data_IF_102449965219
#
_entry.id   IF_102449965219
#
_cell.length_a   1.000
_cell.length_b   1.000
_cell.length_c   1.000
_cell.angle_alpha   90.00
_cell.angle_beta   90.00
_cell.angle_gamma   90.00
#
_symmetry.space_group_name_H-M   'P 1'
#
loop_
_entity.id
_entity.type
_entity.pdbx_description
1 polymer ?
#
# COMPACT_ATOMS: atom_id res chain seq x y z
N UNK A 1 -17.72 -3.65 -40.47
CA UNK A 1 -18.87 -3.30 -39.19
C UNK A 1 -18.16 -3.03 -38.37
N UNK A 2 -17.58 -1.81 -37.64
CA UNK A 2 -16.74 -2.05 -36.27
C UNK A 2 -17.96 -2.39 -35.13
N UNK A 3 -17.10 -3.33 -34.38
CA UNK A 3 -17.28 -3.48 -33.65
C UNK A 3 -16.71 -2.46 -32.26
N UNK A 4 -18.25 -1.99 -32.06
CA UNK A 4 -18.14 -0.95 -31.00
C UNK A 4 -18.53 -1.68 -29.90
N UNK A 5 -18.11 -1.19 -28.32
CA UNK A 5 -18.75 -1.51 -26.85
C UNK A 5 -19.11 -2.15 -26.87
N UNK A 6 -19.52 -3.33 -26.76
CA UNK A 6 -21.32 -4.00 -26.71
C UNK A 6 -20.96 -3.56 -25.21
N UNK A 7 -23.24 -3.17 -24.87
CA UNK A 7 -23.60 -2.85 -23.91
C UNK A 7 -23.71 -3.73 -22.97
N UNK A 8 -23.37 -3.43 -20.88
CA UNK A 8 -23.52 -4.34 -20.14
C UNK A 8 -24.56 -4.85 -20.11
N UNK A 9 -25.52 -4.67 -20.38
CA UNK A 9 -26.84 -5.49 -20.68
C UNK A 9 -26.97 -6.48 -21.79
N UNK A 10 -26.47 -6.66 -23.10
CA UNK A 10 -26.13 -7.14 -23.75
C UNK A 10 -26.05 -8.71 -23.83
N UNK A 11 -26.71 -9.66 -24.43
CA UNK A 11 -25.98 -10.97 -24.39
C UNK A 11 -25.25 -11.64 -24.21
N UNK A 12 -24.15 -11.22 -24.85
CA UNK A 12 -23.32 -11.36 -24.49
C UNK A 12 -21.96 -11.32 -23.47
N UNK A 13 -22.70 -10.08 -22.89
CA UNK A 13 -22.18 -9.48 -21.40
C UNK A 13 -22.68 -10.13 -20.09
N UNK A 14 -24.20 -10.87 -20.52
CA UNK A 14 -24.85 -11.67 -19.49
C UNK A 14 -24.01 -13.03 -19.50
N UNK A 15 -23.44 -13.32 -20.68
CA UNK A 15 -22.85 -14.70 -21.08
C UNK A 15 -21.50 -14.78 -20.09
N UNK A 16 -21.17 -14.26 -19.71
CA UNK A 16 -20.28 -14.40 -18.68
C UNK A 16 -20.73 -15.32 -17.58
N UNK A 17 -19.61 -16.18 -17.61
CA UNK A 17 -20.00 -17.35 -16.76
C UNK A 17 -19.34 -16.60 -15.37
N UNK A 18 -20.01 -16.41 -14.53
CA UNK A 18 -19.78 -16.22 -13.03
C UNK A 18 -19.14 -17.79 -12.50
N UNK A 19 -17.51 -17.30 -12.61
CA UNK A 19 -17.29 -18.63 -11.54
C UNK A 19 -17.69 -18.57 -10.36
N UNK A 20 -18.40 -20.65 -10.31
CA UNK A 20 -18.63 -20.88 -9.32
C UNK A 20 -17.82 -20.29 -8.22
N UNK A 21 -17.96 -19.75 -7.29
CA UNK A 21 -17.66 -19.10 -5.78
C UNK A 21 -18.10 -20.80 -5.52
N UNK A 22 -16.60 -21.17 -4.77
CA UNK A 22 -16.85 -22.02 -4.08
C UNK A 22 -17.46 -21.47 -2.52
N UNK A 23 -18.32 -22.45 -2.24
CA UNK A 23 -19.30 -22.09 -0.90
C UNK A 23 -18.57 -21.66 0.26
N UNK A 24 -18.91 -20.53 0.52
CA UNK A 24 -18.26 -19.76 1.95
C UNK A 24 -17.41 -20.54 2.68
N UNK A 25 -16.56 -21.08 2.32
CA UNK A 25 -15.43 -21.76 3.42
C UNK A 25 -15.22 -20.64 4.55
N UNK A 26 -15.30 -20.66 5.57
CA UNK A 26 -15.10 -20.02 6.87
C UNK A 26 -13.70 -19.07 6.58
N UNK A 27 -13.36 -17.89 6.25
CA UNK A 27 -12.24 -16.99 6.06
C UNK A 27 -11.49 -16.98 7.75
N UNK A 28 -10.45 -18.12 7.86
CA UNK A 28 -9.49 -17.80 8.78
C UNK A 28 -8.35 -17.86 8.22
N UNK A 29 -7.17 -17.12 9.49
CA UNK A 29 -6.01 -16.83 9.12
C UNK A 29 -5.38 -18.45 8.81
N UNK A 30 -5.84 -19.40 9.03
CA UNK A 30 -5.17 -20.43 8.48
C UNK A 30 -5.50 -20.64 6.95
N UNK A 31 -7.19 -20.77 6.83
CA UNK A 31 -7.28 -20.54 5.84
C UNK A 31 -6.39 -19.81 4.45
N UNK A 32 -6.44 -18.43 5.12
CA UNK A 32 -5.95 -17.48 4.25
C UNK A 32 -4.33 -17.49 3.71
N UNK A 33 -3.39 -17.79 4.87
CA UNK A 33 -2.34 -17.66 5.06
C UNK A 33 -1.84 -18.54 5.44
N UNK A 34 -2.09 -19.40 6.75
CA UNK A 34 -1.09 -20.09 7.27
C UNK A 34 -0.45 -21.01 5.98
N UNK A 35 0.93 -21.77 6.74
CA UNK A 35 2.33 -22.48 6.02
C UNK A 35 1.97 -21.81 4.06
N UNK A 36 1.60 -20.22 4.06
CA UNK A 36 2.38 -19.39 3.03
C UNK A 36 3.54 -19.04 3.27
N UNK A 37 4.70 -18.61 2.40
CA UNK A 37 5.82 -18.08 2.67
C UNK A 37 5.87 -16.96 1.72
N UNK A 38 5.30 -16.29 0.78
CA UNK A 38 5.05 -15.07 -0.19
C UNK A 38 5.66 -15.84 -1.65
N UNK A 39 6.04 -17.40 -1.78
CA UNK A 39 6.49 -18.02 -3.04
C UNK A 39 5.73 -17.22 -4.19
N UNK A 40 6.73 -17.24 -5.47
CA UNK A 40 5.93 -16.26 -6.38
C UNK A 40 5.16 -15.61 -6.24
N UNK A 41 5.38 -14.21 -5.48
CA UNK A 41 4.80 -13.04 -5.72
C UNK A 41 5.57 -12.17 -5.20
N UNK A 42 5.43 -10.81 -6.33
CA UNK A 42 6.44 -9.96 -6.35
C UNK A 42 6.07 -8.90 -5.83
N UNK A 43 6.57 -7.97 -5.24
CA UNK A 43 6.80 -7.02 -4.28
C UNK A 43 7.32 -5.73 -4.77
N UNK A 44 6.89 -4.54 -5.12
CA UNK A 44 7.40 -3.10 -5.14
C UNK A 44 7.40 -2.45 -4.26
N UNK A 45 8.31 -2.01 -3.40
CA UNK A 45 8.60 -1.28 -2.37
C UNK A 45 9.05 0.17 -3.71
N UNK A 46 8.18 1.02 -3.56
CA UNK A 46 7.89 2.95 -3.42
C UNK A 46 8.23 3.24 -2.73
N UNK A 47 9.49 3.94 -2.60
CA UNK A 47 10.62 4.47 -1.77
C UNK A 47 11.22 5.22 -1.34
N UNK A 48 12.54 5.18 -0.73
CA UNK A 48 13.72 5.83 -0.49
C UNK A 48 15.17 4.85 -1.39
N UNK A 49 15.05 4.00 -1.94
CA UNK A 49 15.73 2.58 -2.23
C UNK A 49 15.62 1.75 -0.99
N UNK A 50 16.04 0.62 -1.17
CA UNK A 50 16.57 -0.44 -0.31
C UNK A 50 18.12 -0.97 -0.48
N UNK A 51 19.03 -1.18 0.59
CA UNK A 51 20.15 -1.99 1.05
C UNK A 51 20.18 -3.55 0.79
N UNK A 52 20.39 -3.29 -0.41
CA UNK A 52 20.12 -5.10 -1.43
C UNK A 52 20.61 -6.36 -0.14
N UNK A 53 21.91 -5.26 0.15
CA UNK A 53 23.07 -6.15 1.15
C UNK A 53 22.76 -6.87 2.49
N UNK A 54 21.64 -5.86 3.03
CA UNK A 54 21.40 -5.19 4.47
C UNK A 54 21.04 -7.30 5.12
N UNK A 55 21.59 -8.16 6.17
CA UNK A 55 21.45 -8.80 6.33
C UNK A 55 20.22 -9.39 6.31
N UNK A 56 19.12 -8.21 6.69
CA UNK A 56 18.20 -8.47 7.39
C UNK A 56 17.34 -9.09 6.36
N UNK A 57 17.35 -8.72 4.99
CA UNK A 57 16.53 -8.84 3.43
C UNK A 57 17.27 -10.38 2.57
N UNK A 58 18.10 -10.98 3.61
CA UNK A 58 18.75 -12.42 3.01
C UNK A 58 18.59 -12.51 1.53
N UNK A 59 19.00 -11.59 0.73
CA UNK A 59 19.11 -11.91 -0.59
C UNK A 59 17.78 -11.77 -1.28
N UNK A 60 16.71 -11.53 -1.11
CA UNK A 60 14.94 -11.38 -1.18
C UNK A 60 14.79 -10.32 -2.13
N UNK A 61 15.95 -9.52 -2.71
CA UNK A 61 15.89 -7.97 -3.48
C UNK A 61 16.36 -7.98 -4.95
N UNK A 62 14.57 -8.13 -5.86
CA UNK A 62 15.47 -8.13 -7.57
C UNK A 62 16.10 -6.99 -7.59
N UNK A 63 17.29 -6.69 -7.70
CA UNK A 63 18.17 -5.79 -8.47
C UNK A 63 17.45 -5.10 -10.01
N UNK A 64 17.18 -6.66 -10.33
CA UNK A 64 17.16 -6.31 -12.24
C UNK A 64 15.72 -5.73 -12.73
N UNK A 65 14.85 -6.39 -11.57
CA UNK A 65 13.49 -5.34 -11.66
C UNK A 65 13.44 -3.88 -10.46
N UNK A 66 14.68 -3.80 -10.20
CA UNK A 66 14.94 -2.37 -9.04
C UNK A 66 15.10 -0.68 -9.79
N UNK A 67 14.45 0.34 -10.02
CA UNK A 67 15.01 1.52 -10.60
C UNK A 67 14.67 2.60 -9.90
N UNK A 68 15.45 3.62 -9.88
CA UNK A 68 15.43 4.90 -9.33
C UNK A 68 15.33 6.04 -10.23
N UNK A 69 14.43 6.93 -9.60
CA UNK A 69 13.58 7.87 -10.34
C UNK A 69 14.71 9.31 -9.75
N UNK A 70 15.46 9.33 -10.54
CA UNK A 70 16.04 10.92 -9.88
C UNK A 70 15.85 12.07 -11.16
N UNK A 71 15.76 13.25 -10.22
CA UNK A 71 15.95 14.73 -10.96
C UNK A 71 17.69 14.88 -12.07
N UNK A 72 17.01 15.38 -12.89
CA UNK A 72 18.31 16.26 -13.89
C UNK A 72 18.60 17.48 -13.32
N UNK A 73 19.31 18.36 -14.09
CA UNK A 73 19.75 19.49 -13.77
C UNK A 73 18.68 20.27 -13.72
N UNK A 74 17.96 20.10 -14.87
CA UNK A 74 16.45 20.99 -15.49
C UNK A 74 15.19 20.51 -14.51
N UNK A 75 15.91 19.51 -13.71
CA UNK A 75 14.49 18.72 -13.22
C UNK A 75 13.00 17.74 -13.43
N UNK A 76 13.52 17.50 -14.82
CA UNK A 76 13.09 16.46 -15.22
C UNK A 76 13.48 14.95 -15.07
N UNK A 77 12.29 13.99 -14.88
CA UNK A 77 12.49 12.69 -14.16
C UNK A 77 13.60 11.77 -14.86
N UNK A 78 14.10 10.98 -14.86
CA UNK A 78 15.27 10.28 -15.30
C UNK A 78 15.76 8.91 -14.59
N UNK A 79 15.09 7.91 -15.58
CA UNK A 79 15.42 6.74 -14.79
C UNK A 79 16.43 5.67 -14.76
N UNK A 80 16.74 5.15 -13.33
CA UNK A 80 18.01 4.29 -13.52
C UNK A 80 17.87 2.98 -13.25
N UNK A 81 17.87 1.48 -13.97
CA UNK A 81 17.59 0.58 -13.67
C UNK A 81 18.40 -0.25 -12.90
N UNK A 82 18.61 -1.36 -12.33
CA UNK A 82 19.56 -1.51 -11.59
C UNK A 82 19.90 -1.31 -9.95
N UNK A 83 20.53 -1.58 -9.79
CA UNK A 83 21.45 -1.57 -8.09
C UNK A 83 21.32 -0.60 -7.80
N UNK A 84 20.81 0.24 -6.77
CA UNK A 84 20.71 1.51 -6.51
C UNK A 84 21.16 1.82 -4.71
N UNK A 85 21.45 3.05 -3.96
CA UNK A 85 21.26 2.82 -2.44
C UNK A 85 19.94 3.18 -2.20
N UNK A 86 19.88 2.77 -0.84
CA UNK A 86 18.82 3.45 -0.23
C UNK A 86 19.20 4.59 0.20
N UNK A 87 18.22 6.42 -0.22
CA UNK A 87 18.46 7.29 0.31
C UNK A 87 18.40 7.71 1.64
N UNK A 88 17.76 6.88 2.73
CA UNK A 88 17.64 7.52 3.90
C UNK A 88 17.58 6.27 5.01
N UNK A 89 17.02 5.20 4.27
CA UNK A 89 17.07 3.83 5.31
C UNK A 89 15.62 3.12 5.56
N UNK A 90 14.85 4.36 4.97
CA UNK A 90 13.10 3.73 5.15
C UNK A 90 12.73 2.90 4.51
N UNK A 91 13.37 3.04 2.98
CA UNK A 91 12.68 1.77 2.29
C UNK A 91 13.46 0.75 2.70
N UNK A 92 14.50 0.39 3.29
CA UNK A 92 14.96 -0.67 4.21
C UNK A 92 14.47 -1.14 4.36
N UNK A 93 13.88 -0.33 5.58
CA UNK A 93 13.05 -0.47 6.78
C UNK A 93 11.31 -1.57 6.15
N UNK A 94 11.27 -0.79 5.41
CA UNK A 94 9.82 -1.26 4.58
C UNK A 94 9.93 -2.68 4.37
N UNK A 95 11.22 -2.72 3.18
CA UNK A 95 12.00 -4.33 2.90
C UNK A 95 11.85 -5.11 3.80
N UNK A 96 12.37 -4.58 4.93
CA UNK A 96 12.60 -5.91 6.08
C UNK A 96 11.65 -6.23 6.75
N UNK A 97 10.77 -5.61 6.79
CA UNK A 97 9.01 -5.79 7.14
C UNK A 97 8.47 -6.78 6.24
N UNK A 98 8.61 -6.55 5.31
CA UNK A 98 8.08 -7.42 4.08
C UNK A 98 8.51 -9.11 4.05
N UNK A 99 10.12 -8.71 3.87
CA UNK A 99 10.80 -9.83 4.13
C UNK A 99 10.54 -10.91 5.11
N UNK A 100 10.57 -10.51 6.57
CA UNK A 100 10.53 -10.76 7.79
C UNK A 100 9.21 -11.64 7.71
N UNK A 101 7.97 -11.42 6.96
CA UNK A 101 6.37 -11.94 6.66
C UNK A 101 6.28 -12.81 5.83
N UNK A 102 6.89 -12.70 4.78
CA UNK A 102 7.19 -13.08 3.64
C UNK A 102 8.14 -13.70 3.03
N UNK A 103 8.81 -14.51 3.69
CA UNK A 103 10.80 -14.40 3.69
C UNK A 103 10.86 -15.32 2.21
N UNK A 104 9.80 -15.44 0.94
CA UNK A 104 9.94 -16.34 -0.53
C UNK A 104 9.36 -15.13 -1.35
N UNK A 105 8.86 -14.04 -0.72
CA UNK A 105 8.63 -13.23 -1.69
C UNK A 105 9.35 -12.24 -2.54
N UNK A 106 9.18 -11.75 -3.45
CA UNK A 106 10.41 -11.42 -4.18
C UNK A 106 10.15 -9.75 -3.94
N UNK A 107 10.97 -8.73 -3.42
CA UNK A 107 11.31 -7.57 -3.38
C UNK A 107 11.57 -6.66 -4.20
N UNK A 108 11.00 -5.75 -4.89
CA UNK A 108 12.32 -5.01 -5.87
C UNK A 108 11.97 -3.48 -5.13
N UNK A 109 13.54 -2.57 -5.44
CA UNK A 109 13.19 -1.42 -4.61
C UNK A 109 12.46 -0.08 -6.04
N UNK A 110 12.22 0.24 -5.76
CA UNK A 110 11.46 1.30 -6.75
C UNK A 110 12.15 3.31 -5.97
N UNK A 111 12.98 3.68 -6.03
CA UNK A 111 13.41 4.41 -5.79
C UNK A 111 13.00 6.05 -5.92
N UNK A 112 11.91 6.82 -5.27
CA UNK A 112 11.60 8.03 -6.00
C UNK A 112 12.02 9.26 -4.43
N UNK A 113 12.27 8.70 -3.62
CA UNK A 113 12.69 9.44 -2.27
C UNK A 113 14.09 9.95 -2.15
N UNK A 114 14.35 11.25 -2.26
CA UNK A 114 15.88 11.36 -1.86
C UNK A 114 16.37 11.17 -0.91
N UNK A 115 17.70 12.10 0.19
CA UNK A 115 17.98 11.89 1.12
C UNK A 115 16.99 12.49 2.05
N UNK A 116 16.73 13.35 2.07
CA UNK A 116 15.46 14.49 2.42
C UNK A 116 14.29 13.72 2.69
N UNK A 117 14.01 12.20 2.79
CA UNK A 117 13.23 11.94 2.40
C UNK A 117 11.97 12.53 1.70
N UNK A 118 11.91 13.09 0.58
CA UNK A 118 11.09 14.12 -0.13
C UNK A 118 11.19 13.37 -1.49
N UNK A 119 10.18 13.68 -2.06
CA UNK A 119 9.84 13.63 -3.57
C UNK A 119 9.42 14.54 -4.10
N UNK A 120 9.73 15.13 -5.67
CA UNK A 120 9.14 15.22 -6.53
C UNK A 120 7.56 15.18 -6.56
N UNK A 121 6.04 15.01 -6.86
CA UNK A 121 4.45 14.12 -7.36
C UNK A 121 5.54 13.32 -8.26
N UNK A 122 6.07 14.18 -9.33
CA UNK A 122 6.42 13.67 -10.75
C UNK A 122 7.36 12.36 -10.58
N UNK A 123 8.30 12.28 -9.70
CA UNK A 123 9.06 11.36 -9.47
C UNK A 123 7.79 9.87 -8.67
N UNK A 124 7.49 10.83 -7.72
CA UNK A 124 6.26 9.13 -7.36
C UNK A 124 5.44 9.17 -8.48
N UNK A 125 4.99 9.80 -9.07
CA UNK A 125 3.70 9.40 -10.18
C UNK A 125 4.64 7.76 -11.31
N UNK A 126 6.26 8.51 -11.39
CA UNK A 126 6.98 7.72 -12.31
C UNK A 126 7.21 6.29 -11.49
N UNK A 127 7.44 6.34 -10.37
CA UNK A 127 7.51 4.93 -9.36
C UNK A 127 6.82 4.22 -9.68
N UNK A 128 5.25 5.12 -9.09
CA UNK A 128 4.11 4.21 -9.16
C UNK A 128 3.51 3.32 -10.75
N UNK A 129 4.05 4.75 -11.60
CA UNK A 129 3.78 4.03 -13.16
C UNK A 129 4.42 2.87 -13.32
N UNK A 130 5.55 3.13 -13.35
CA UNK A 130 6.58 1.88 -13.25
C UNK A 130 6.60 0.19 -12.84
N UNK A 131 5.72 0.59 -10.97
CA UNK A 131 5.95 -0.77 -10.45
C UNK A 131 4.40 -1.48 -11.07
N UNK A 132 3.41 -0.44 -12.08
CA UNK A 132 2.31 -1.13 -11.90
C UNK A 132 2.44 -1.75 -13.69
N UNK A 133 2.91 -0.85 -14.69
CA UNK A 133 3.49 -1.60 -15.96
C UNK A 133 4.61 -2.94 -15.72
N UNK A 134 5.46 -3.21 -14.88
CA UNK A 134 6.29 -3.81 -14.58
C UNK A 134 5.42 -5.48 -13.96
N UNK A 135 4.01 -5.19 -13.86
CA UNK A 135 3.16 -6.05 -13.08
C UNK A 135 3.57 -6.67 -11.76
N UNK A 136 3.85 -5.92 -10.86
CA UNK A 136 4.16 -6.69 -9.34
C UNK A 136 2.90 -6.51 -9.05
N UNK A 137 2.48 -7.67 -8.26
CA UNK A 137 1.57 -8.46 -7.17
C UNK A 137 0.96 -7.33 -6.60
N UNK A 138 1.58 -7.04 -5.53
CA UNK A 138 1.96 -5.78 -4.71
C UNK A 138 2.72 -4.74 -4.04
N UNK A 139 2.19 -3.67 -4.27
CA UNK A 139 2.77 -2.29 -4.20
C UNK A 139 3.09 -1.59 -2.55
N UNK A 140 3.93 -1.66 -2.49
CA UNK A 140 3.93 -0.41 -0.96
C UNK A 140 4.13 0.70 -1.62
N UNK A 141 3.46 2.00 -0.62
CA UNK A 141 3.76 2.65 -0.85
C UNK A 141 3.59 3.87 0.34
N UNK A 142 4.46 3.16 1.49
CA UNK A 142 4.67 3.85 2.72
C UNK A 142 5.20 5.61 2.59
N UNK A 143 4.46 6.09 1.19
CA UNK A 143 4.95 7.39 1.33
C UNK A 143 3.27 8.27 0.93
N UNK A 144 3.22 9.77 0.63
CA UNK A 144 1.92 10.13 0.18
C UNK A 144 2.05 11.45 -0.39
N UNK A 145 1.15 12.22 -0.78
CA UNK A 145 1.18 13.69 -0.87
C UNK A 145 0.35 14.24 -0.86
N UNK A 146 -0.05 15.37 -0.46
CA UNK A 146 -0.77 16.67 0.15
C UNK A 146 -1.20 17.95 -1.39
N UNK A 147 -1.00 17.53 -1.81
CA UNK A 147 -0.81 18.49 -3.55
C UNK A 147 -2.15 17.93 -4.59
N UNK A 148 -3.00 18.49 -3.91
CA UNK A 148 -4.47 18.42 -4.94
C UNK A 148 -4.16 18.61 -6.64
N UNK A 149 -3.39 19.23 -6.65
CA UNK A 149 -3.43 18.85 -8.64
C UNK A 149 -2.53 18.03 -9.34
N UNK A 150 -2.19 17.50 -8.31
CA UNK A 150 -1.96 15.54 -8.30
C UNK A 150 -2.97 14.48 -8.26
N UNK A 151 -4.04 15.00 -7.30
CA UNK A 151 -5.16 14.14 -6.71
C UNK A 151 -5.50 13.19 -7.90
N UNK A 152 -5.66 13.55 -9.08
CA UNK A 152 -6.37 12.72 -10.26
C UNK A 152 -5.82 11.85 -10.96
N UNK A 153 -4.44 12.47 -11.01
CA UNK A 153 -3.13 11.33 -11.55
C UNK A 153 -2.91 10.06 -10.69
N UNK A 154 -2.83 10.55 -8.84
CA UNK A 154 -3.12 9.40 -8.38
C UNK A 154 -4.15 8.20 -8.28
N UNK A 155 -5.21 9.00 -8.72
CA UNK A 155 -6.81 8.15 -9.13
C UNK A 155 -6.29 7.34 -9.84
N UNK A 156 -6.08 7.80 -10.99
CA UNK A 156 -5.85 6.82 -11.91
C UNK A 156 -5.37 5.91 -12.03
N UNK A 157 -4.15 6.13 -11.50
CA UNK A 157 -2.80 5.11 -11.26
C UNK A 157 -3.23 4.21 -10.51
N UNK A 158 -4.18 4.31 -9.25
CA UNK A 158 -4.56 3.50 -8.08
C UNK A 158 -6.03 2.31 -9.36
N UNK A 159 -6.80 2.97 -9.80
CA UNK A 159 -7.63 2.16 -10.83
C UNK A 159 -7.28 1.42 -11.66
N UNK A 160 -5.99 2.20 -12.22
CA UNK A 160 -5.03 1.33 -13.16
C UNK A 160 -4.35 0.20 -12.80
N UNK A 161 -4.14 0.12 -11.55
CA UNK A 161 -3.25 -0.67 -10.70
C UNK A 161 -4.27 -1.79 -9.89
N UNK A 162 -5.31 -1.38 -9.72
CA UNK A 162 -6.55 -2.43 -9.15
C UNK A 162 -6.77 -3.57 -10.57
N UNK A 163 -7.43 -2.46 -11.91
CA UNK A 163 -7.72 -3.38 -13.03
C UNK A 163 -6.65 -4.06 -13.65
N UNK A 164 -5.50 -4.07 -13.12
CA UNK A 164 -4.39 -4.92 -13.79
C UNK A 164 -4.38 -6.00 -12.51
N UNK A 165 -4.57 -6.31 -11.42
CA UNK A 165 -4.52 -7.14 -10.32
C UNK A 165 -3.52 -6.70 -9.43
N UNK A 166 -2.91 -5.66 -9.52
CA UNK A 166 -1.98 -4.99 -8.80
C UNK A 166 -2.65 -4.27 -7.16
N UNK A 167 -2.03 -5.07 -6.16
CA UNK A 167 -2.97 -4.27 -5.01
C UNK A 167 -1.53 -3.48 -4.49
N UNK A 168 -2.39 -1.85 -4.26
CA UNK A 168 -1.65 -1.35 -3.96
C UNK A 168 -2.19 -0.89 -2.13
N UNK A 169 -0.91 -1.08 -1.79
CA UNK A 169 -0.99 -0.95 0.29
C UNK A 169 -0.77 0.40 0.65
N UNK A 170 -1.39 1.21 0.94
CA UNK A 170 -0.20 2.75 1.02
C UNK A 170 -1.01 3.14 2.91
N UNK A 171 0.70 3.83 3.10
CA UNK A 171 0.47 4.49 4.59
C UNK A 171 -0.56 5.77 4.41
N UNK A 172 -1.67 5.53 5.99
CA UNK A 172 -2.10 6.52 6.05
C UNK A 172 -1.71 8.17 6.38
N UNK A 173 -1.92 9.24 6.10
CA UNK A 173 -0.86 10.49 6.70
C UNK A 173 -1.20 10.01 8.28
N UNK A 174 0.26 10.37 8.54
CA UNK A 174 0.68 10.43 10.40
C UNK A 174 -0.15 11.94 10.49
N UNK A 175 -0.70 13.17 10.32
CA UNK A 175 -1.30 14.40 10.68
C UNK A 175 -2.97 13.79 10.04
N UNK A 176 -3.57 14.38 10.50
CA UNK A 176 -4.82 14.66 10.45
C UNK A 176 -5.40 15.32 8.98
N UNK A 177 -4.37 15.56 8.10
CA UNK A 177 -4.62 16.25 6.91
C UNK A 177 -4.94 14.99 5.91
N UNK A 178 -5.99 14.87 4.64
CA UNK A 178 -6.01 14.16 3.34
C UNK A 178 -4.61 14.17 2.74
N UNK A 179 -4.07 12.99 2.29
CA UNK A 179 -2.87 12.18 2.07
C UNK A 179 -3.31 11.61 0.73
N UNK A 180 -3.09 11.35 -0.52
CA UNK A 180 -3.21 10.69 -1.64
C UNK A 180 -1.70 9.64 -1.73
N UNK A 181 -2.01 8.62 -2.08
CA UNK A 181 -3.04 7.77 -2.49
C UNK A 181 -4.04 7.10 -1.31
N UNK A 182 -3.87 7.37 -0.22
CA UNK A 182 -4.92 6.79 0.62
C UNK A 182 -6.29 7.28 0.98
N UNK A 183 -6.39 7.84 0.65
CA UNK A 183 -8.38 8.36 0.59
C UNK A 183 -8.74 7.52 -0.64
N UNK A 184 -8.24 6.61 -1.51
CA UNK A 184 -8.78 6.01 -2.52
C UNK A 184 -9.20 5.15 -2.42
N UNK A 185 -10.83 3.80 -3.03
CA UNK A 185 -11.11 2.56 -2.26
C UNK A 185 -10.00 2.21 -4.00
N UNK A 186 -9.39 1.78 -4.43
CA UNK A 186 -8.84 0.99 -5.54
C UNK A 186 -7.64 0.67 -4.34
N UNK A 187 -6.85 1.96 -3.45
CA UNK A 187 -6.29 1.89 -2.66
C UNK A 187 -6.36 0.93 -1.31
N UNK A 188 -5.29 0.78 -0.47
CA UNK A 188 -5.58 -0.14 0.62
C UNK A 188 -4.78 0.55 1.61
N UNK A 189 -5.70 1.87 2.65
CA UNK A 189 -4.88 2.32 3.20
C UNK A 189 -4.37 1.95 5.00
N UNK A 190 -3.86 1.97 5.50
CA UNK A 190 -3.01 1.43 7.11
C UNK A 190 -2.93 2.67 7.67
N UNK A 191 -3.27 2.46 9.06
CA UNK A 191 -2.22 2.84 9.78
C UNK A 191 -2.16 2.26 11.03
N UNK A 192 -1.28 3.14 11.83
CA UNK A 192 -0.56 1.89 13.13
C UNK A 192 -1.49 1.78 14.07
N UNK A 193 -1.12 0.98 14.66
CA UNK A 193 -1.63 0.92 16.05
C UNK A 193 -0.51 0.04 17.36
N UNK A 194 -1.18 -0.34 18.31
CA UNK A 194 0.14 -1.12 19.50
C UNK A 194 0.00 -2.43 19.53
N UNK A 195 -0.39 -3.10 18.04
CA UNK A 195 -0.12 -4.93 17.90
C UNK A 195 1.07 -4.89 17.94
N UNK A 196 1.63 -6.23 19.25
CA UNK A 196 3.00 -6.34 19.11
C UNK A 196 3.26 -7.91 18.20
N UNK A 197 2.00 -8.73 17.75
CA UNK A 197 2.05 -9.65 16.81
C UNK A 197 2.04 -8.84 15.77
N UNK A 198 2.72 -9.36 14.53
CA UNK A 198 3.10 -8.39 13.40
C UNK A 198 2.07 -9.73 12.26
N UNK A 199 0.81 -10.25 12.76
CA UNK A 199 -0.12 -10.91 12.14
C UNK A 199 -1.33 -10.32 12.62
N UNK A 200 -1.46 -9.29 14.22
CA UNK A 200 -2.55 -9.19 14.14
C UNK A 200 -2.86 -7.65 13.52
N UNK A 201 -3.78 -7.23 13.09
CA UNK A 201 -4.47 -5.77 12.40
C UNK A 201 -6.11 -6.11 12.46
N UNK A 202 -6.43 -4.64 12.68
CA UNK A 202 -8.29 -4.73 12.90
C UNK A 202 -8.44 -4.12 11.63
N UNK A 203 -9.64 -4.18 11.24
CA UNK A 203 -10.61 -3.49 9.95
C UNK A 203 -10.98 -2.41 10.94
N UNK A 204 -11.23 -1.46 9.81
CA UNK A 204 -11.76 -0.09 10.75
C UNK A 204 -12.44 -0.21 9.45
N UNK A 205 -14.31 0.19 10.22
CA UNK A 205 -15.26 0.04 9.86
C UNK A 205 -15.78 1.83 8.99
N UNK A 206 -14.72 2.85 9.26
CA UNK A 206 -14.69 4.34 9.25
C UNK A 206 -13.79 4.13 7.89
N UNK A 207 -13.48 4.50 6.76
CA UNK A 207 -13.02 4.74 5.56
C UNK A 207 -12.67 6.58 5.93
N UNK A 208 -11.29 6.86 5.46
CA UNK A 208 -10.98 6.25 3.87
C UNK A 208 -9.41 5.29 5.09
N UNK A 209 -9.39 5.12 6.11
CA UNK A 209 -7.79 4.48 6.51
C UNK A 209 -9.05 3.05 6.80
N UNK A 210 -8.22 1.77 6.18
CA UNK A 210 -9.11 0.30 6.10
C UNK A 210 -8.70 -0.25 7.17
N UNK A 211 -7.10 -0.23 7.35
CA UNK A 211 -6.69 -1.60 8.36
C UNK A 211 -5.67 -0.95 9.66
N UNK A 212 -5.83 -1.05 10.39
CA UNK A 212 -4.90 -0.93 11.64
C UNK A 212 -3.64 -2.05 11.98
N UNK A 213 -2.60 -2.28 11.48
CA UNK A 213 -1.38 -2.54 11.91
C UNK A 213 0.02 -2.38 12.62
N UNK A 214 0.67 -3.09 12.70
CA UNK A 214 1.89 -3.27 13.70
C UNK A 214 2.58 -2.11 12.91
N UNK A 215 2.76 -0.96 14.22
CA UNK A 215 3.66 0.42 13.75
C UNK A 215 4.16 1.13 14.47
N UNK A 216 4.28 0.96 15.59
CA UNK A 216 4.80 1.38 16.86
C UNK A 216 5.75 0.50 17.89
N UNK A 217 6.76 1.68 17.86
CA UNK A 217 8.01 0.42 18.66
C UNK A 217 8.14 -0.39 17.33
N UNK A 218 8.54 -0.47 16.20
CA UNK A 218 8.96 -1.45 15.75
C UNK A 218 10.49 -1.51 14.97
N UNK A 219 10.89 -2.87 15.60
CA UNK A 219 12.39 -3.00 15.41
C UNK A 219 12.79 -3.21 13.62
N UNK A 220 13.61 -2.10 12.95
CA UNK A 220 13.82 -2.28 11.24
C UNK A 220 15.09 -2.29 11.01
N UNK A 221 15.42 -3.24 9.70
CA UNK A 221 16.75 -3.04 9.66
C UNK A 221 16.80 -1.19 8.93
N UNK A 222 18.00 -0.04 9.05
CA UNK A 222 18.16 0.87 8.71
C UNK A 222 19.77 1.06 8.32
N UNK A 223 19.87 2.30 7.64
CA UNK A 223 21.36 2.29 7.08
C UNK A 223 22.16 1.83 7.54
N UNK A 224 23.54 1.33 6.58
CA UNK A 224 24.89 1.11 7.79
C UNK A 224 24.79 -0.90 7.87
N UNK A 225 23.69 -1.29 7.04
CA UNK A 225 23.84 -2.41 7.91
C UNK A 225 22.90 -2.87 9.30
N UNK A 226 22.57 -1.48 9.76
CA UNK A 226 22.18 -1.23 11.15
C UNK A 226 20.54 -1.56 11.28
N UNK A 227 20.31 -1.10 12.60
CA UNK A 227 18.93 -1.41 12.72
C UNK A 227 17.98 -0.76 13.92
N UNK A 228 16.65 -0.06 13.86
CA UNK A 228 16.11 0.92 14.83
C UNK A 228 15.27 0.69 15.26
N UNK A 229 14.58 1.28 16.04
CA UNK A 229 13.39 1.15 16.72
C UNK A 229 12.32 2.32 15.96
N UNK A 230 11.70 2.24 15.74
CA UNK A 230 11.02 3.45 15.05
C UNK A 230 9.08 3.41 14.75
N UNK A 231 8.56 4.45 14.71
CA UNK A 231 6.91 4.49 14.95
C UNK A 231 6.42 5.17 13.71
N UNK A 232 5.14 4.87 12.75
CA UNK A 232 4.83 5.76 12.14
C UNK A 232 4.15 4.34 11.06
N UNK A 233 2.74 5.93 10.76
CA UNK A 233 2.26 4.33 9.70
C UNK A 233 2.56 3.98 8.21
N UNK A 234 4.03 4.44 8.19
CA UNK A 234 4.78 3.85 7.10
C UNK A 234 5.15 2.68 7.13
N UNK A 235 5.32 2.11 8.82
CA UNK A 235 5.52 1.06 9.19
C UNK A 235 4.47 0.00 9.48
N UNK A 236 2.76 0.01 9.69
CA UNK A 236 2.32 -0.63 9.77
C UNK A 236 2.09 -0.81 7.84
N UNK A 237 2.15 -0.29 7.03
CA UNK A 237 1.41 -0.66 5.24
C UNK A 237 2.10 -1.93 5.18
N UNK A 238 3.92 -1.98 5.58
CA UNK A 238 4.36 -3.08 4.76
C UNK A 238 4.10 -4.47 5.62
N UNK A 239 3.59 -3.83 6.72
CA UNK A 239 2.90 -5.63 7.61
C UNK A 239 1.52 -5.76 6.68
N UNK A 240 0.72 -5.13 6.29
CA UNK A 240 -0.44 -5.28 6.02
C UNK A 240 -0.16 -5.85 3.81
N UNK A 241 1.08 -5.55 3.65
CA UNK A 241 1.69 -5.79 2.19
C UNK A 241 1.97 -7.28 2.46
N UNK A 242 2.89 -7.62 3.45
CA UNK A 242 3.30 -8.91 3.46
C UNK A 242 2.43 -9.89 3.79
N UNK A 243 1.60 -9.51 4.55
CA UNK A 243 -0.28 -10.25 4.74
C UNK A 243 -0.43 -10.99 3.57
N UNK A 244 -0.74 -9.34 2.66
CA UNK A 244 -1.90 -9.44 1.24
C UNK A 244 -0.67 -10.51 0.43
N UNK A 245 0.52 -10.67 0.11
CA UNK A 245 1.55 -11.28 -0.13
C UNK A 245 1.69 -12.49 0.22
N UNK A 246 1.38 -13.20 1.21
CA UNK A 246 1.02 -14.50 1.72
C UNK A 246 -0.37 -15.08 1.25
N UNK A 247 -1.40 -14.00 1.46
CA UNK A 247 -2.34 -14.40 0.83
C UNK A 247 -2.76 -14.81 -0.69
N UNK A 248 -1.76 -13.95 -1.67
CA UNK A 248 -2.17 -13.99 -2.76
C UNK A 248 -1.10 -15.20 -3.45
N UNK A 249 0.00 -15.25 -2.62
CA UNK A 249 0.85 -16.88 -2.83
C UNK A 249 0.49 -17.89 -2.47
N UNK A 250 -0.88 -17.71 -1.69
CA UNK A 250 -1.50 -19.44 -1.48
C UNK A 250 -2.84 -19.24 -2.04
N UNK A 251 -3.35 -18.17 -2.60
CA UNK A 251 -4.18 -18.18 -3.55
C UNK A 251 -4.24 -17.04 -4.70
N UNK A 252 -3.48 -17.59 -5.91
CA UNK A 252 -2.97 -16.15 -6.80
C UNK A 252 -4.52 -15.94 -7.51
N UNK A 253 -5.46 -16.45 -7.81
CA UNK A 253 -6.72 -16.14 -8.47
C UNK A 253 -7.18 -15.20 -7.57
N UNK A 254 -7.00 -15.06 -6.31
CA UNK A 254 -7.62 -13.80 -5.78
C UNK A 254 -7.40 -11.99 -6.61
N UNK A 255 -8.08 -11.46 -6.99
CA UNK A 255 -8.41 -10.36 -7.02
C UNK A 255 -7.83 -9.19 -5.88
N UNK A 256 -7.69 -7.60 -6.22
CA UNK A 256 -7.52 -6.44 -5.18
C UNK A 256 -8.52 -6.64 -4.56
N UNK A 257 -9.81 -6.77 -4.65
CA UNK A 257 -11.36 -6.60 -3.70
C UNK A 257 -11.15 -7.89 -3.15
N UNK A 258 -10.84 -8.64 -3.28
CA UNK A 258 -11.02 -10.40 -2.91
C UNK A 258 -9.89 -10.12 -1.82
N UNK A 259 -8.84 -9.97 -2.36
CA UNK A 259 -7.20 -9.99 -0.92
C UNK A 259 -8.01 -8.91 0.09
N UNK A 260 -8.69 -7.73 -0.09
CA UNK A 260 -9.50 -6.66 0.90
C UNK A 260 -10.45 -7.66 1.77
N UNK A 261 -10.76 -8.49 0.88
CA UNK A 261 -12.26 -8.94 1.46
C UNK A 261 -11.85 -9.88 2.39
N UNK A 262 -10.65 -10.76 2.06
CA UNK A 262 -10.54 -11.42 3.02
C UNK A 262 -9.52 -11.07 4.21
N UNK A 263 -8.40 -10.10 4.13
CA UNK A 263 -7.67 -9.10 5.30
C UNK A 263 -9.03 -8.95 6.11
N UNK A 264 -10.40 -7.89 5.48
CA UNK A 264 -11.46 -7.81 6.27
C UNK A 264 -11.84 -8.72 7.15
N UNK A 265 -11.84 -9.99 6.55
CA UNK A 265 -12.80 -11.01 7.30
C UNK A 265 -11.73 -11.99 8.05
N UNK A 266 -10.43 -11.67 8.03
CA UNK A 266 -9.52 -12.04 9.00
C UNK A 266 -9.19 -11.17 10.09
N UNK A 267 -9.17 -9.75 9.98
CA UNK A 267 -8.78 -9.23 10.88
C UNK A 267 -10.06 -9.51 12.60
N UNK A 268 -8.78 -9.15 13.75
CA UNK A 268 -9.22 -10.26 14.84
C UNK A 268 -10.21 -9.32 15.39
N UNK A 269 -11.15 -7.84 15.26
CA UNK A 269 -12.09 -7.18 15.44
C UNK A 269 -13.11 -7.63 14.77
N UNK A 270 -13.12 -8.36 13.49
CA UNK A 270 -13.83 -8.73 12.66
C UNK A 270 -14.62 -10.12 13.24
N UNK A 271 -13.47 -10.79 13.79
CA UNK A 271 -13.52 -12.13 13.80
C UNK A 271 -13.98 -12.25 15.34
N UNK A 272 -14.16 -11.00 16.42
CA UNK A 272 -14.61 -11.02 17.59
C UNK A 272 -13.31 -11.33 18.59
N UNK A 273 -12.24 -11.79 18.36
CA UNK A 273 -11.25 -12.12 18.98
C UNK A 273 -11.00 -10.96 19.99
N UNK A 274 -11.14 -9.78 19.29
CA UNK A 274 -10.62 -8.49 20.28
C UNK A 274 -11.61 -7.26 19.87
N UNK A 275 -11.97 -6.18 20.95
CA UNK A 275 -12.35 -4.87 20.66
C UNK A 275 -11.49 -4.28 19.94
N UNK A 276 -11.33 -3.13 19.02
CA UNK A 276 -10.65 -2.50 18.52
C UNK A 276 -10.35 -1.21 19.97
N UNK A 277 -9.05 -1.19 20.36
CA UNK A 277 -8.87 0.04 21.32
C UNK A 277 -8.19 0.91 19.98
N UNK A 278 -8.76 1.91 19.63
CA UNK A 278 -8.11 2.52 18.71
C UNK A 278 -7.29 4.07 19.67
N UNK A 279 -6.08 4.12 19.05
CA UNK A 279 -5.36 5.08 19.92
C UNK A 279 -5.88 6.44 19.81
N UNK A 280 -6.11 7.25 21.01
CA UNK A 280 -7.19 8.17 21.27
C UNK A 280 -7.13 9.51 20.61
N UNK A 281 -6.22 9.64 19.52
CA UNK A 281 -5.63 10.61 18.95
C UNK A 281 -6.34 9.96 17.28
N UNK A 282 -6.83 9.05 17.07
CA UNK A 282 -7.08 8.66 15.57
C UNK A 282 -8.05 7.91 15.47
N UNK A 283 -9.15 8.25 16.76
CA UNK A 283 -10.65 8.28 16.76
C UNK A 283 -11.78 9.65 16.27
N UNK A 284 -11.01 10.42 15.67
CA UNK A 284 -11.43 11.13 15.03
C UNK A 284 -11.03 12.21 14.07
N UNK A 285 -11.16 11.67 12.69
CA UNK A 285 -11.73 11.95 11.81
C UNK A 285 -12.14 12.85 11.31
N UNK A 286 -12.54 13.90 12.06
CA UNK A 286 -13.47 15.31 11.82
C UNK A 286 -13.54 15.36 10.46
N UNK A 287 -12.44 15.54 9.59
CA UNK A 287 -12.21 15.77 7.87
C UNK A 287 -13.10 15.56 6.99
N UNK A 288 -13.92 13.86 7.52
CA UNK A 288 -14.98 13.58 6.24
C UNK A 288 -16.14 13.99 6.73
N UNK A 289 -16.52 14.42 8.49
CA UNK A 289 -18.01 14.54 8.45
C UNK A 289 -18.48 15.68 8.30
N UNK A 290 -17.37 16.77 7.21
CA UNK A 290 -17.88 18.01 6.65
C UNK A 290 -17.66 17.66 5.19
N UNK A 291 -17.80 16.84 4.78
CA UNK A 291 -18.07 16.49 3.42
C UNK A 291 -19.03 15.83 2.95
N UNK A 292 -20.09 15.33 4.04
CA UNK A 292 -21.04 14.49 4.03
C UNK A 292 -22.17 15.40 4.09
N UNK A 293 -22.04 16.53 5.32
CA UNK A 293 -23.07 17.26 5.53
C UNK A 293 -23.42 18.33 4.66
N UNK A 294 -22.44 18.56 3.15
CA UNK A 294 -22.36 19.93 2.41
C UNK A 294 -23.12 19.78 1.53
N UNK A 295 -24.30 19.53 1.21
CA UNK A 295 -25.58 19.63 0.54
C UNK A 295 -26.53 20.93 0.48
N UNK A 296 -25.56 22.06 1.43
CA UNK A 296 -26.66 23.52 1.54
C UNK A 296 -25.09 24.59 1.68
N UNK A 297 -25.24 25.52 0.43
CA UNK A 297 -24.59 26.95 0.30
C UNK A 297 -23.27 27.39 0.62
N UNK A 298 -22.60 27.26 -0.95
CA UNK A 298 -21.60 27.99 -1.08
C UNK A 298 -20.91 28.81 0.10
N UNK A 299 -20.18 28.76 0.37
CA UNK A 299 -19.63 29.91 1.62
C UNK A 299 -18.24 29.24 0.99
N UNK A 300 -17.11 30.25 0.51
CA UNK A 300 -15.60 30.02 0.48
C UNK A 300 -15.01 30.38 1.67
N UNK A 301 -14.43 29.09 2.12
CA UNK A 301 -13.96 29.92 3.20
C UNK A 301 -12.30 30.21 3.04
N UNK A 302 -11.94 31.08 3.11
CA UNK A 302 -10.36 31.41 2.72
C UNK A 302 -9.38 30.98 3.85
N UNK A 303 -8.52 30.37 3.47
CA UNK A 303 -7.64 29.94 4.58
C UNK A 303 -6.45 31.08 4.16
N UNK A 304 -6.79 32.36 5.61
CA UNK A 304 -5.76 33.36 5.46
C UNK A 304 -3.98 32.22 5.60
N UNK A 305 -3.28 32.82 5.10
CA UNK A 305 -2.09 32.37 4.94
C UNK A 305 -1.48 33.73 6.65
N UNK A 306 -1.00 32.45 7.29
CA UNK A 306 -0.28 33.38 8.72
C UNK A 306 -0.18 32.39 10.11
N UNK A 307 0.83 31.55 9.83
CA UNK A 307 1.78 31.47 11.14
C UNK A 307 2.27 29.83 10.76
#
# INVERSE_FOLDING_TARGET
MADGPVPAWAKASMALRFAETPELLEVTPAWAWGGATGRGVRVAVVDSGIDADHPALGGAVDESASVAFDLDLDGEVIERHGRHRDACGHGTACASIIHQLAPEATIASIRVLGAGNSATAAQFVAGLTYAIDAGFDIINLSLGTRMREWALAFYELCDRAYFANSLVVTAAANRANPSYPSLYASALSVACNHARDPFRFHANPTPPTEFLARGIDVDVAWLDHGYTTITGNSFAAPHIAAIAALIRSKHPGLRPFQLKSVLWSTAVNVRGDEPIELPGRLSRTRAFGALSAGTRATRVVRLDDSG
#
